data_IF_143394990270
#
_entry.id   IF_143394990270
#
_cell.length_a   1.000
_cell.length_b   1.000
_cell.length_c   1.000
_cell.angle_alpha   90.00
_cell.angle_beta   90.00
_cell.angle_gamma   90.00
#
_symmetry.space_group_name_H-M   'P 1'
#
loop_
_entity.id
_entity.type
_entity.pdbx_description
1 polymer ?
#
# COMPACT_ATOMS: atom_id res chain seq x y z
N UNK A 1 -46.52 13.80 35.66
CA UNK A 1 -45.61 13.34 34.64
C UNK A 1 -46.33 13.60 33.03
N UNK A 2 -45.05 13.81 32.96
CA UNK A 2 -45.48 14.45 31.52
C UNK A 2 -45.01 13.35 30.16
N UNK A 3 -46.27 12.28 29.73
CA UNK A 3 -46.20 11.73 29.06
C UNK A 3 -45.89 12.51 27.08
N UNK A 4 -44.52 12.60 26.61
CA UNK A 4 -44.09 12.55 25.54
C UNK A 4 -44.69 11.59 25.04
N UNK A 5 -45.29 10.70 24.12
CA UNK A 5 -45.11 10.08 23.67
C UNK A 5 -46.02 10.59 21.93
N UNK A 6 -44.70 11.13 21.63
CA UNK A 6 -44.33 11.33 19.69
C UNK A 6 -43.24 11.76 19.47
N UNK A 7 -42.45 10.52 18.89
CA UNK A 7 -41.51 10.45 18.30
C UNK A 7 -41.37 9.22 17.70
N UNK A 8 -42.61 9.71 16.14
CA UNK A 8 -42.46 8.88 14.82
C UNK A 8 -41.01 8.86 14.36
N UNK A 9 -39.97 8.39 14.96
CA UNK A 9 -38.77 7.64 14.54
C UNK A 9 -39.09 6.20 14.13
N UNK A 10 -39.67 5.51 12.58
CA UNK A 10 -39.46 4.70 12.27
C UNK A 10 -37.88 3.49 12.64
N UNK A 11 -37.43 3.81 13.52
CA UNK A 11 -36.03 3.65 13.82
C UNK A 11 -36.29 3.95 15.70
N UNK A 12 -35.97 2.34 16.51
CA UNK A 12 -34.92 2.79 17.63
C UNK A 12 -33.18 3.04 17.96
N UNK A 13 -33.14 4.09 18.81
CA UNK A 13 -31.75 4.59 18.75
C UNK A 13 -31.05 3.88 19.69
N UNK A 14 -30.07 2.87 19.34
CA UNK A 14 -29.30 2.44 20.61
C UNK A 14 -27.82 3.04 20.52
N UNK A 15 -27.16 2.83 21.42
CA UNK A 15 -25.39 2.99 21.68
C UNK A 15 -24.77 1.75 21.64
N UNK A 16 -24.13 1.46 20.85
CA UNK A 16 -23.15 0.06 21.39
C UNK A 16 -21.39 0.61 21.54
N UNK A 17 -20.70 0.52 22.80
CA UNK A 17 -19.93 0.64 23.16
C UNK A 17 -18.81 0.04 21.49
N UNK A 18 -18.07 1.08 21.50
CA UNK A 18 -16.73 0.93 20.97
C UNK A 18 -15.45 0.62 21.45
N UNK A 19 -14.77 -0.39 21.10
CA UNK A 19 -13.40 -0.37 21.98
C UNK A 19 -12.75 1.02 22.25
N UNK A 20 -12.22 1.77 23.58
CA UNK A 20 -11.49 2.92 23.90
C UNK A 20 -12.62 3.83 24.18
N UNK A 21 -13.74 3.44 24.49
CA UNK A 21 -14.69 4.18 25.94
C UNK A 21 -16.01 4.82 24.47
N UNK A 22 -15.58 5.36 23.68
CA UNK A 22 -16.61 5.92 22.84
C UNK A 22 -17.99 5.13 22.23
N UNK A 23 -19.24 5.55 22.12
CA UNK A 23 -20.20 5.25 21.89
C UNK A 23 -20.54 5.07 20.57
N UNK A 24 -21.25 4.21 19.47
CA UNK A 24 -21.72 4.25 18.70
C UNK A 24 -23.09 4.22 18.74
N UNK A 25 -23.98 5.49 17.58
CA UNK A 25 -25.46 5.12 17.83
C UNK A 25 -25.58 4.18 16.44
N UNK A 26 -26.11 3.41 16.68
CA UNK A 26 -27.18 2.73 15.76
C UNK A 26 -28.76 2.93 15.56
N UNK A 27 -29.02 3.04 14.70
CA UNK A 27 -30.79 3.13 14.14
C UNK A 27 -31.09 2.10 13.79
N UNK A 28 -32.09 1.53 14.53
CA UNK A 28 -32.07 0.32 14.91
C UNK A 28 -34.00 -0.24 14.10
N UNK A 29 -34.03 0.13 12.65
CA UNK A 29 -35.87 0.11 12.30
C UNK A 29 -36.31 -1.05 12.49
N UNK A 30 -37.37 -0.87 12.51
CA UNK A 30 -38.47 -2.14 12.44
C UNK A 30 -38.26 -3.09 11.58
N UNK A 31 -38.61 -4.65 11.63
CA UNK A 31 -38.35 -5.57 10.92
C UNK A 31 -39.17 -5.42 9.74
N UNK A 32 -40.08 -4.78 9.15
CA UNK A 32 -40.87 -4.93 7.94
C UNK A 32 -39.76 -3.38 7.14
N UNK A 33 -39.57 -2.46 8.13
CA UNK A 33 -38.62 -1.52 7.45
C UNK A 33 -37.30 -1.75 6.90
N UNK A 34 -36.84 -3.01 7.77
CA UNK A 34 -35.15 -3.15 7.03
C UNK A 34 -35.88 -4.39 5.97
N UNK A 35 -37.01 -4.87 5.77
CA UNK A 35 -37.20 -5.90 4.50
C UNK A 35 -37.60 -4.81 3.39
N UNK A 36 -38.15 -3.59 3.87
CA UNK A 36 -38.32 -2.94 2.14
C UNK A 36 -37.62 -2.08 2.13
N UNK A 37 -36.29 -1.90 3.23
CA UNK A 37 -34.67 -1.80 2.68
C UNK A 37 -33.98 -2.33 1.81
N UNK A 38 -34.05 -3.62 2.15
CA UNK A 38 -33.65 -4.68 1.27
C UNK A 38 -33.72 -4.87 -0.26
N UNK A 39 -35.23 -5.17 -0.55
CA UNK A 39 -36.12 -4.84 -1.46
C UNK A 39 -35.68 -3.89 -2.11
N UNK A 40 -35.83 -2.41 -1.52
CA UNK A 40 -35.19 -1.34 -2.65
C UNK A 40 -33.78 -1.18 -2.76
N UNK A 41 -32.67 -1.67 -1.98
CA UNK A 41 -31.34 -2.15 -2.46
C UNK A 41 -31.34 -2.87 -3.56
N UNK A 42 -31.86 -3.83 -3.62
CA UNK A 42 -31.37 -4.71 -4.10
C UNK A 42 -32.64 -4.58 -5.57
N UNK A 43 -33.57 -3.71 -5.61
CA UNK A 43 -34.12 -3.53 -7.15
C UNK A 43 -33.18 -2.39 -7.75
N UNK A 44 -32.28 -1.66 -6.73
CA UNK A 44 -31.73 -0.08 -7.15
C UNK A 44 -30.27 -0.27 -7.39
N UNK A 45 -29.54 -1.34 -6.90
CA UNK A 45 -28.48 -2.25 -6.47
C UNK A 45 -27.26 -1.76 -7.84
N UNK A 46 -27.80 -2.20 -9.18
CA UNK A 46 -27.38 -2.31 -10.28
C UNK A 46 -26.97 -0.35 -10.25
N UNK A 47 -27.85 0.24 -10.27
CA UNK A 47 -27.93 1.63 -10.91
C UNK A 47 -27.04 2.31 -9.89
N UNK A 48 -27.02 2.25 -8.69
CA UNK A 48 -26.31 2.62 -7.46
C UNK A 48 -24.88 2.47 -7.66
N UNK A 49 -24.40 0.82 -8.33
CA UNK A 49 -23.43 0.52 -8.90
C UNK A 49 -22.25 1.77 -9.56
N UNK A 50 -23.19 1.88 -11.12
CA UNK A 50 -22.90 2.96 -11.71
C UNK A 50 -22.91 4.27 -11.30
N UNK A 51 -23.78 4.41 -10.74
CA UNK A 51 -23.47 5.52 -10.16
C UNK A 51 -22.11 6.32 -8.73
N UNK A 52 -21.55 5.39 -8.30
CA UNK A 52 -20.45 5.11 -7.04
C UNK A 52 -19.22 5.29 -8.16
N UNK A 53 -18.46 5.89 -7.21
CA UNK A 53 -16.83 5.91 -8.19
C UNK A 53 -16.49 4.78 -8.40
N UNK A 54 -15.76 3.82 -9.49
CA UNK A 54 -15.04 3.06 -9.38
C UNK A 54 -13.92 2.33 -8.55
N UNK A 55 -13.52 3.11 -7.48
CA UNK A 55 -12.83 3.10 -6.01
C UNK A 55 -13.40 3.08 -5.01
N UNK A 56 -14.76 2.97 -5.20
CA UNK A 56 -15.37 2.76 -3.98
C UNK A 56 -16.12 1.50 -3.64
N UNK A 57 -15.13 0.59 -2.99
CA UNK A 57 -15.40 -0.46 -2.70
C UNK A 57 -16.39 -1.03 -1.24
N UNK A 58 -16.81 -0.14 -1.05
CA UNK A 58 -17.66 -0.22 0.29
C UNK A 58 -18.66 -1.45 0.33
N UNK A 59 -19.34 -1.77 -1.17
CA UNK A 59 -20.46 -2.68 -1.54
C UNK A 59 -19.71 -3.72 -2.12
N UNK A 60 -18.54 -3.35 -2.29
CA UNK A 60 -18.10 -4.86 -3.31
C UNK A 60 -17.89 -6.33 -2.04
N UNK A 61 -17.56 -7.20 -3.20
CA UNK A 61 -17.33 -8.53 -2.00
C UNK A 61 -16.03 -8.36 -1.80
N UNK A 62 -15.91 -8.30 -0.66
CA UNK A 62 -14.42 -8.74 0.19
C UNK A 62 -14.88 -6.73 0.63
N UNK A 63 -15.23 -6.11 0.94
CA UNK A 63 -15.11 -5.07 1.25
C UNK A 63 -14.25 -4.10 1.52
N UNK A 64 -13.65 -3.63 2.69
CA UNK A 64 -12.44 -3.14 3.47
C UNK A 64 -11.04 -3.88 3.40
N UNK A 65 -11.35 -5.10 2.71
CA UNK A 65 -9.96 -6.32 2.93
C UNK A 65 -9.92 -5.88 1.50
N UNK A 66 -10.23 -6.04 0.70
CA UNK A 66 -10.15 -5.70 -0.75
C UNK A 66 -9.40 -5.01 -1.18
N UNK A 67 -9.65 -3.65 -0.75
CA UNK A 67 -9.30 -2.08 -0.58
C UNK A 67 -8.02 -2.17 0.11
N UNK A 68 -7.80 -2.95 0.99
CA UNK A 68 -5.86 -2.90 1.53
C UNK A 68 -4.96 -3.83 0.94
N UNK A 69 -5.77 -4.82 0.73
CA UNK A 69 -4.88 -5.94 -0.81
C UNK A 69 -4.59 -5.02 -1.74
N UNK A 70 -5.65 -4.24 -2.67
CA UNK A 70 -5.22 -3.35 -3.90
C UNK A 70 -3.49 -2.35 -3.45
N UNK A 71 -4.19 -1.86 -2.20
CA UNK A 71 -3.07 -0.69 -1.82
C UNK A 71 -1.68 -1.41 -1.18
N UNK A 72 -1.98 -2.71 -0.85
CA UNK A 72 -0.96 -3.34 -0.61
C UNK A 72 -0.24 -4.08 -1.89
N UNK A 73 -0.50 -4.37 -2.76
CA UNK A 73 0.04 -4.48 -3.75
C UNK A 73 0.51 -3.67 -4.88
N UNK A 74 0.17 -2.23 -4.59
CA UNK A 74 0.40 -1.62 -5.72
C UNK A 74 1.32 -0.67 -4.86
N UNK A 75 1.84 -0.78 -3.65
CA UNK A 75 3.13 -0.39 -2.71
C UNK A 75 4.10 -1.13 -3.23
N UNK A 76 3.83 -2.78 -3.31
CA UNK A 76 5.09 -3.96 -3.30
C UNK A 76 5.42 -3.41 -4.71
N UNK A 77 4.54 -2.95 -5.63
CA UNK A 77 5.03 -2.94 -7.03
C UNK A 77 5.81 -1.59 -6.98
N UNK A 78 5.25 -0.88 -6.56
CA UNK A 78 6.15 0.61 -6.45
C UNK A 78 7.34 0.54 -5.91
N UNK A 79 7.14 -0.47 -4.83
CA UNK A 79 8.97 -0.81 -4.18
C UNK A 79 10.14 -1.48 -4.68
N UNK A 80 9.33 -2.47 -5.99
CA UNK A 80 10.20 -2.80 -6.69
C UNK A 80 10.82 -1.96 -7.97
N UNK A 81 9.90 -0.99 -8.62
CA UNK A 81 10.49 -0.35 -9.30
C UNK A 81 11.25 0.77 -8.65
N UNK A 82 11.42 1.34 -7.66
CA UNK A 82 12.28 2.25 -6.86
C UNK A 82 13.59 1.35 -6.67
N UNK A 83 12.81 -0.01 -6.44
CA UNK A 83 14.63 -0.37 -5.73
C UNK A 83 15.36 -0.71 -6.91
N UNK A 84 14.58 -1.62 -8.43
CA UNK A 84 15.37 -1.70 -9.53
C UNK A 84 15.93 -0.25 -9.98
N UNK A 85 15.44 1.42 -10.17
CA UNK A 85 15.76 2.09 -10.06
C UNK A 85 16.82 2.34 -9.53
N UNK A 86 17.26 2.26 -8.20
CA UNK A 86 18.02 2.46 -7.35
C UNK A 86 19.76 1.62 -7.64
N UNK A 87 19.61 0.48 -8.11
CA UNK A 87 20.14 -0.49 -8.72
C UNK A 87 20.89 0.13 -10.04
N UNK A 88 20.29 0.17 -10.64
CA UNK A 88 20.87 0.39 -11.88
C UNK A 88 21.31 1.64 -11.97
N UNK A 89 21.21 3.09 -10.92
CA UNK A 89 22.19 3.89 -10.19
C UNK A 89 23.27 4.02 -9.79
N UNK A 90 23.43 3.03 -8.93
CA UNK A 90 24.73 2.75 -8.18
C UNK A 90 25.25 1.53 -9.43
N UNK A 91 25.18 0.80 -10.21
CA UNK A 91 25.79 0.47 -11.26
C UNK A 91 26.24 0.77 -12.20
N UNK A 92 25.76 2.23 -12.97
CA UNK A 92 25.82 3.11 -13.67
C UNK A 92 27.15 3.66 -13.07
N UNK A 93 27.19 4.34 -11.97
CA UNK A 93 28.09 4.79 -11.32
C UNK A 93 29.00 4.33 -10.68
N UNK A 94 29.33 2.89 -10.62
CA UNK A 94 30.23 2.11 -10.10
C UNK A 94 30.99 1.73 -11.80
N UNK A 95 30.28 1.41 -12.67
CA UNK A 95 30.99 1.37 -14.45
C UNK A 95 31.42 2.46 -14.81
N UNK A 96 30.82 3.65 -14.37
CA UNK A 96 31.85 5.11 -14.83
C UNK A 96 32.97 5.11 -13.51
N UNK A 97 33.24 5.00 -13.11
CA UNK A 97 34.10 5.03 -11.95
C UNK A 97 35.68 4.39 -12.56
N UNK A 98 34.66 2.45 -12.41
CA UNK A 98 35.97 1.87 -13.16
C UNK A 98 36.77 2.67 -14.55
N UNK A 99 35.54 2.71 -15.73
CA UNK A 99 36.40 3.45 -16.91
C UNK A 99 37.30 4.56 -16.69
N UNK A 100 36.35 5.54 -15.42
CA UNK A 100 37.55 6.92 -15.05
C UNK A 100 39.03 6.21 -14.75
N UNK A 101 38.72 5.21 -13.74
CA UNK A 101 40.28 4.91 -13.30
C UNK A 101 40.97 4.25 -14.14
N UNK A 102 40.42 3.57 -14.64
CA UNK A 102 41.06 2.93 -16.19
C UNK A 102 41.76 3.85 -16.72
N UNK A 103 41.21 5.11 -17.36
CA UNK A 103 41.91 6.02 -17.67
C UNK A 103 43.09 6.78 -16.97
N UNK A 104 42.81 7.08 -15.84
CA UNK A 104 43.84 7.53 -15.14
C UNK A 104 45.07 6.79 -15.04
N UNK A 105 45.17 5.37 -14.71
CA UNK A 105 46.05 4.52 -14.60
C UNK A 105 46.23 4.42 -16.30
N UNK A 106 45.80 4.70 -16.99
CA UNK A 106 46.62 4.40 -18.56
C UNK A 106 47.39 5.73 -19.03
N UNK A 107 46.54 6.98 -18.21
CA UNK A 107 47.65 8.49 -18.33
C UNK A 107 48.89 8.14 -17.86
N UNK A 108 49.05 7.62 -16.73
CA UNK A 108 50.05 7.71 -15.96
C UNK A 108 51.06 6.59 -16.59
N UNK A 109 50.61 5.61 -16.99
CA UNK A 109 51.60 4.44 -17.84
C UNK A 109 52.32 5.01 -19.29
N UNK A 110 51.48 5.71 -19.52
CA UNK A 110 52.25 6.77 -20.60
C UNK A 110 53.29 7.19 -20.19
N UNK A 111 53.14 8.03 -18.80
CA UNK A 111 54.24 9.09 -18.48
C UNK A 111 55.38 8.74 -17.34
N UNK A 112 55.09 7.27 -17.04
CA UNK A 112 56.27 6.65 -16.05
C UNK A 112 56.69 5.10 -16.40
N UNK A 113 57.73 5.34 -16.70
CA UNK A 113 57.78 3.31 -16.91
C UNK A 113 58.09 2.45 -15.68
N UNK A 114 57.96 3.30 -14.62
CA UNK A 114 58.29 2.48 -13.37
C UNK A 114 56.65 3.39 -12.31
N UNK A 115 56.09 2.90 -12.55
CA UNK A 115 55.04 2.85 -11.35
C UNK A 115 53.66 1.78 -11.56
N UNK A 116 53.64 0.51 -10.35
CA UNK A 116 53.43 -0.91 -10.25
C UNK A 116 51.80 -0.05 -9.88
N UNK A 117 51.04 -0.42 -10.73
CA UNK A 117 49.39 0.21 -11.03
C UNK A 117 49.07 -1.22 -10.23
N UNK A 118 48.95 -1.05 -8.64
CA UNK A 118 48.39 -1.99 -7.71
C UNK A 118 46.49 -2.07 -8.58
N UNK A 119 46.21 -3.39 -8.34
CA UNK A 119 44.83 -3.64 -8.94
C UNK A 119 43.61 -3.21 -8.20
N UNK A 120 42.51 -2.06 -8.63
CA UNK A 120 41.66 -2.04 -7.66
C UNK A 120 41.12 -3.17 -6.79
N UNK A 121 40.67 -2.47 -5.42
CA UNK A 121 39.98 -3.11 -4.66
C UNK A 121 38.92 -4.00 -4.84
N UNK A 122 38.69 -5.48 -4.96
CA UNK A 122 37.65 -6.50 -5.18
C UNK A 122 36.58 -5.42 -4.40
N UNK A 123 35.22 -5.43 -5.09
CA UNK A 123 34.04 -4.61 -4.28
C UNK A 123 33.97 -5.89 -3.49
N UNK A 124 33.55 -5.61 -1.86
CA UNK A 124 32.68 -6.25 -1.03
C UNK A 124 32.03 -7.08 -1.24
N UNK A 125 32.33 -8.60 -1.16
CA UNK A 125 31.32 -9.81 -1.72
C UNK A 125 29.85 -9.32 -0.96
N UNK A 126 28.61 -9.87 -1.42
CA UNK A 126 27.43 -9.25 -0.77
C UNK A 126 27.49 -10.97 -0.05
N UNK A 127 27.22 -10.69 1.63
CA UNK A 127 27.41 -12.06 2.45
C UNK A 127 26.02 -12.36 2.02
N UNK A 128 25.80 -13.35 1.45
CA UNK A 128 24.44 -14.00 1.37
C UNK A 128 24.45 -14.70 2.59
N UNK A 129 24.09 -14.24 3.46
CA UNK A 129 23.75 -15.04 5.02
C UNK A 129 22.36 -15.23 5.13
N UNK A 130 21.81 -16.21 4.57
CA UNK A 130 20.20 -16.89 5.07
C UNK A 130 20.89 -17.18 6.64
N UNK A 131 20.10 -16.19 7.21
CA UNK A 131 19.37 -16.43 8.78
C UNK A 131 18.74 -17.47 8.14
N UNK A 132 19.23 -19.04 8.56
CA UNK A 132 18.41 -19.91 8.68
C UNK A 132 18.18 -19.64 10.64
N UNK A 133 16.84 -18.96 10.73
CA UNK A 133 16.10 -18.84 11.74
C UNK A 133 15.18 -19.79 12.32
N UNK A 134 15.20 -20.80 13.50
CA UNK A 134 14.52 -21.80 13.41
C UNK A 134 12.78 -21.45 13.58
#
# INVERSE_FOLDING_TARGET
MVGIHDIRTACRICAIPKDGQALRPIAIGEAIMKLSEAYVTEAVSEQVKDFIHPEQRALDDGGSEKTIHELRSAYKDGKAICESRRNQRVQHTANTLARLYKEVCHQFRRHDAHSTCRDPPRPPRADTSRGSHP
#
